data_IF_968506208400
#
_entry.id   IF_968506208400
#
_cell.length_a   1.000
_cell.length_b   1.000
_cell.length_c   1.000
_cell.angle_alpha   90.00
_cell.angle_beta   90.00
_cell.angle_gamma   90.00
#
_symmetry.space_group_name_H-M   'P 1'
#
loop_
_entity.id
_entity.type
_entity.pdbx_description
1 polymer ?
#
# COMPACT_ATOMS: atom_id res chain seq x y z
N UNK A 1 -25.45 43.43 23.11
CA UNK A 1 -25.20 44.71 21.49
C UNK A 1 -24.29 44.14 20.79
N UNK A 2 -24.11 44.14 19.63
CA UNK A 2 -23.27 44.09 18.82
C UNK A 2 -21.68 43.11 18.75
N UNK A 3 -21.31 41.76 18.20
CA UNK A 3 -21.29 41.01 17.30
C UNK A 3 -20.18 42.20 16.34
N UNK A 4 -19.36 41.57 15.81
CA UNK A 4 -18.76 41.36 14.88
C UNK A 4 -17.38 40.95 15.25
N UNK A 5 -17.23 40.13 14.07
CA UNK A 5 -15.81 38.94 13.66
C UNK A 5 -14.81 39.91 13.48
N UNK A 6 -13.28 39.42 13.72
CA UNK A 6 -11.86 39.83 13.30
C UNK A 6 -12.15 39.17 11.66
N UNK A 7 -11.53 39.82 11.25
CA UNK A 7 -11.10 40.58 9.88
C UNK A 7 -10.35 39.07 9.03
N UNK A 8 -11.17 37.95 8.57
CA UNK A 8 -9.97 36.97 7.57
C UNK A 8 -10.05 37.92 5.97
N UNK A 9 -8.33 37.88 6.10
CA UNK A 9 -7.78 38.25 5.01
C UNK A 9 -7.59 36.78 4.61
N UNK A 10 -8.90 36.72 3.17
CA UNK A 10 -8.60 35.75 2.22
C UNK A 10 -7.46 36.00 1.90
N UNK A 11 -6.39 35.63 1.39
CA UNK A 11 -5.26 34.81 0.58
C UNK A 11 -6.01 34.95 -0.22
N UNK A 12 -5.91 35.04 -2.11
CA UNK A 12 -6.76 34.92 -3.40
C UNK A 12 -5.19 34.17 -3.82
N UNK A 13 -5.15 32.85 -3.47
CA UNK A 13 -4.10 32.28 -4.66
C UNK A 13 -4.57 32.03 -5.86
N UNK A 14 -3.86 33.11 -6.90
CA UNK A 14 -3.95 32.65 -7.97
C UNK A 14 -3.65 31.12 -8.59
N UNK A 15 -4.36 30.70 -9.10
CA UNK A 15 -4.16 29.71 -9.98
C UNK A 15 -3.74 30.15 -11.07
N UNK A 16 -2.16 29.30 -11.57
CA UNK A 16 -1.68 29.54 -12.87
C UNK A 16 -2.62 28.66 -13.76
N UNK A 17 -2.39 28.99 -14.87
CA UNK A 17 -2.80 28.64 -16.06
C UNK A 17 -2.33 27.09 -17.10
N UNK A 18 -3.60 25.82 -17.16
CA UNK A 18 -3.70 25.04 -17.94
C UNK A 18 -2.43 25.37 -18.98
N UNK A 19 -1.88 24.87 -19.16
CA UNK A 19 -1.10 24.80 -20.78
C UNK A 19 -1.32 23.28 -20.90
N UNK A 20 -2.46 23.26 -21.45
CA UNK A 20 -2.30 21.99 -22.74
C UNK A 20 -1.77 22.63 -24.07
N UNK A 21 -0.90 21.68 -24.73
CA UNK A 21 -0.05 21.71 -25.85
C UNK A 21 1.24 21.21 -25.50
N UNK A 22 1.38 19.73 -24.68
CA UNK A 22 2.46 18.96 -25.45
C UNK A 22 2.32 18.42 -26.95
N UNK A 23 3.20 19.28 -27.80
CA UNK A 23 2.99 18.59 -28.99
C UNK A 23 3.70 17.28 -29.22
N UNK A 24 3.18 16.25 -29.48
CA UNK A 24 3.30 15.12 -29.90
C UNK A 24 3.65 14.90 -31.67
N UNK A 25 5.38 15.06 -32.00
CA UNK A 25 5.57 14.81 -33.45
C UNK A 25 5.76 13.04 -33.75
N UNK A 26 4.80 13.10 -34.56
CA UNK A 26 4.42 12.09 -34.70
C UNK A 26 5.91 11.66 -35.46
N UNK A 27 6.44 10.52 -35.24
CA UNK A 27 7.87 10.04 -35.56
C UNK A 27 6.90 8.53 -36.22
N UNK A 28 6.39 8.92 -37.66
CA UNK A 28 5.99 7.38 -38.52
C UNK A 28 7.38 7.09 -39.39
N UNK A 29 8.09 6.12 -38.50
CA UNK A 29 8.96 4.96 -39.64
C UNK A 29 8.48 4.13 -40.05
N UNK A 30 7.99 4.04 -41.58
CA UNK A 30 7.57 3.03 -42.05
C UNK A 30 8.33 1.74 -41.81
N UNK A 31 8.09 0.64 -42.49
CA UNK A 31 8.86 -0.70 -42.71
C UNK A 31 7.44 -1.91 -42.95
N UNK A 32 7.25 -1.68 -44.54
CA UNK A 32 6.64 -2.17 -44.93
C UNK A 32 7.20 -4.33 -44.91
N UNK A 33 5.84 -4.49 -45.03
CA UNK A 33 5.81 -6.13 -45.88
C UNK A 33 6.77 -7.02 -45.50
N UNK A 34 6.39 -8.06 -45.05
CA UNK A 34 6.36 -9.78 -45.39
C UNK A 34 6.57 -10.27 -45.04
N UNK A 35 5.51 -11.46 -45.17
CA UNK A 35 5.11 -12.74 -45.03
C UNK A 35 4.86 -13.75 -43.58
N UNK A 36 3.55 -13.81 -43.98
CA UNK A 36 2.87 -14.99 -43.25
C UNK A 36 3.91 -16.41 -43.21
N UNK A 37 3.72 -17.13 -42.32
CA UNK A 37 3.25 -18.43 -41.93
C UNK A 37 3.64 -19.04 -40.74
N UNK A 38 2.41 -19.69 -40.07
CA UNK A 38 2.42 -20.78 -39.45
C UNK A 38 2.55 -20.94 -38.41
N UNK A 39 2.00 -20.89 -36.98
CA UNK A 39 2.35 -21.98 -35.72
C UNK A 39 4.22 -22.18 -35.49
N UNK A 40 3.89 -21.41 -34.26
CA UNK A 40 5.56 -21.53 -33.05
C UNK A 40 4.58 -20.95 -32.08
N UNK A 41 3.75 -21.13 -31.06
CA UNK A 41 3.47 -20.88 -29.97
C UNK A 41 4.75 -21.42 -29.06
N UNK A 42 6.25 -20.66 -29.39
CA UNK A 42 7.24 -20.82 -28.25
C UNK A 42 6.73 -20.69 -27.01
N UNK A 43 6.93 -21.92 -26.26
CA UNK A 43 7.30 -21.51 -24.94
C UNK A 43 8.84 -21.01 -25.02
N UNK A 44 8.98 -20.03 -25.01
CA UNK A 44 10.49 -19.30 -24.20
C UNK A 44 10.41 -17.75 -24.03
N UNK A 45 10.33 -17.60 -23.17
CA UNK A 45 11.62 -17.56 -22.52
C UNK A 45 11.45 -18.27 -20.71
N UNK A 46 11.94 -19.47 -20.67
CA UNK A 46 12.25 -19.74 -19.48
C UNK A 46 13.59 -19.03 -18.83
N UNK A 47 12.84 -17.58 -18.52
CA UNK A 47 14.09 -17.16 -16.93
C UNK A 47 14.47 -18.36 -16.34
N UNK A 48 16.05 -18.46 -16.07
CA UNK A 48 16.69 -19.63 -15.39
C UNK A 48 16.89 -18.99 -14.40
N UNK A 49 15.85 -20.35 -13.80
CA UNK A 49 15.51 -20.39 -11.65
C UNK A 49 16.90 -20.18 -11.71
N UNK A 50 17.67 -18.96 -10.78
CA UNK A 50 18.58 -18.72 -10.68
C UNK A 50 19.32 -19.20 -9.67
N UNK A 51 20.35 -19.79 -9.87
CA UNK A 51 21.51 -20.66 -8.93
C UNK A 51 21.72 -19.79 -7.60
N UNK A 52 21.40 -19.56 -6.89
CA UNK A 52 21.78 -19.15 -5.49
C UNK A 52 21.00 -18.66 -4.41
N UNK A 53 21.23 -19.92 -3.71
CA UNK A 53 20.37 -20.02 -1.63
C UNK A 53 19.12 -20.13 -1.77
N UNK A 54 18.59 -19.86 -2.44
CA UNK A 54 16.60 -19.02 -2.08
C UNK A 54 15.88 -20.38 -1.96
N UNK A 55 14.92 -20.77 -1.11
CA UNK A 55 14.31 -21.82 -1.11
C UNK A 55 13.23 -21.54 -3.19
N UNK A 56 13.48 -23.06 -3.21
CA UNK A 56 13.17 -23.32 -4.15
C UNK A 56 11.10 -23.15 -4.60
N UNK A 57 10.72 -23.02 -3.58
CA UNK A 57 9.42 -22.67 -3.65
C UNK A 57 8.54 -22.37 -2.52
N UNK A 58 7.76 -21.71 -1.58
CA UNK A 58 7.07 -21.34 -1.21
C UNK A 58 6.20 -22.37 -0.05
N UNK A 59 5.79 -23.24 -0.89
CA UNK A 59 4.92 -24.08 -0.07
C UNK A 59 3.35 -23.82 -0.11
N UNK A 60 3.56 -22.67 -0.22
CA UNK A 60 2.09 -21.84 -0.28
C UNK A 60 1.66 -21.49 -2.11
N UNK A 61 0.54 -22.00 -2.21
CA UNK A 61 -0.21 -21.56 -3.83
C UNK A 61 -0.40 -20.02 -3.74
N UNK A 62 -0.60 -19.99 -5.25
CA UNK A 62 -0.08 -18.53 -5.46
C UNK A 62 0.57 -17.41 -5.08
N UNK A 63 1.85 -18.09 -4.15
CA UNK A 63 3.00 -16.99 -3.59
C UNK A 63 3.95 -17.21 -4.77
N UNK A 64 4.11 -16.37 -5.48
CA UNK A 64 5.91 -16.78 -5.91
C UNK A 64 7.12 -16.45 -5.33
N UNK A 65 8.35 -16.60 -5.14
CA UNK A 65 9.86 -16.60 -4.68
C UNK A 65 10.20 -15.50 -5.28
N UNK A 66 10.28 -14.31 -4.34
CA UNK A 66 10.99 -13.36 -4.74
C UNK A 66 12.63 -13.56 -4.83
N UNK A 67 12.99 -12.49 -5.92
CA UNK A 67 14.49 -13.04 -6.03
C UNK A 67 15.65 -12.26 -4.94
N UNK A 68 14.98 -11.26 -5.08
CA UNK A 68 15.57 -10.53 -3.76
C UNK A 68 14.59 -9.56 -2.69
N UNK A 69 14.59 -10.52 -1.85
CA UNK A 69 13.02 -9.82 -1.11
C UNK A 69 13.48 -8.76 -0.02
N UNK A 70 14.41 -8.41 0.67
CA UNK A 70 15.08 -7.64 1.10
C UNK A 70 14.85 -6.34 1.27
N UNK A 71 15.61 -6.10 0.01
CA UNK A 71 16.06 -4.33 -0.40
C UNK A 71 14.47 -3.96 -0.59
N UNK A 72 13.56 -5.09 -1.25
CA UNK A 72 12.50 -4.42 -1.51
C UNK A 72 11.55 -4.07 -0.73
N UNK A 73 11.68 -5.29 0.57
CA UNK A 73 10.82 -5.05 1.83
C UNK A 73 11.03 -3.16 2.58
N UNK A 74 12.37 -2.91 2.10
CA UNK A 74 12.93 -1.97 3.25
C UNK A 74 12.28 -0.58 1.87
N UNK A 75 12.23 -1.00 1.15
CA UNK A 75 11.55 0.52 -0.04
C UNK A 75 10.03 0.75 -0.31
N UNK A 76 9.41 -0.89 0.50
CA UNK A 76 7.94 -0.99 0.78
C UNK A 76 7.56 -0.31 2.39
N UNK A 77 8.40 -0.21 3.23
CA UNK A 77 7.74 0.23 4.73
C UNK A 77 8.80 1.30 4.21
N UNK A 78 9.17 2.09 3.91
CA UNK A 78 9.84 3.53 3.68
C UNK A 78 8.59 4.09 2.83
N UNK A 79 7.99 3.47 1.86
CA UNK A 79 6.96 4.31 1.17
C UNK A 79 5.79 4.10 1.77
N UNK A 80 5.77 3.27 2.94
CA UNK A 80 4.33 2.71 3.70
C UNK A 80 4.40 4.51 4.86
N UNK A 81 5.73 4.56 5.83
CA UNK A 81 6.17 5.64 6.36
C UNK A 81 5.73 6.51 5.50
N UNK A 82 6.45 7.54 4.48
CA UNK A 82 5.82 8.08 3.54
C UNK A 82 4.30 8.95 3.02
N UNK A 83 3.95 7.71 2.53
CA UNK A 83 2.15 7.67 2.35
C UNK A 83 1.31 8.06 3.39
N UNK A 84 1.69 7.17 4.60
CA UNK A 84 0.92 7.43 6.50
C UNK A 84 1.14 8.90 6.46
N UNK A 85 2.41 9.77 6.40
CA UNK A 85 2.33 11.19 6.47
C UNK A 85 1.35 11.90 6.11
N UNK A 86 0.31 11.61 4.83
CA UNK A 86 -0.75 12.17 4.52
C UNK A 86 -2.12 12.37 5.57
N UNK A 87 -1.75 11.40 6.51
CA UNK A 87 -3.06 11.27 7.45
C UNK A 87 -2.87 11.92 8.42
N UNK A 88 -3.88 12.06 9.74
CA UNK A 88 -3.70 13.19 10.59
C UNK A 88 -2.99 12.05 11.73
N UNK A 89 -2.02 12.97 12.39
CA UNK A 89 -1.11 12.34 13.05
C UNK A 89 -1.61 11.97 14.74
N UNK A 90 -3.03 12.30 14.70
CA UNK A 90 -4.28 12.06 15.95
C UNK A 90 -4.85 10.64 15.50
N UNK A 91 -4.86 10.23 14.42
CA UNK A 91 -5.54 9.13 13.62
C UNK A 91 -4.64 7.77 14.52
N UNK A 92 -5.95 6.96 15.08
CA UNK A 92 -5.27 5.42 15.55
C UNK A 92 -4.76 4.67 14.61
N UNK A 93 -5.10 4.71 13.17
CA UNK A 93 -4.53 3.95 12.24
C UNK A 93 -3.49 4.78 12.07
N UNK A 94 -2.77 5.47 11.53
CA UNK A 94 -1.64 6.09 11.55
C UNK A 94 -0.66 6.08 12.36
N UNK A 95 -0.87 5.80 13.96
CA UNK A 95 0.20 5.66 14.78
C UNK A 95 0.49 4.25 14.94
N UNK A 96 -0.90 2.98 14.82
CA UNK A 96 -0.59 1.79 14.52
C UNK A 96 0.61 1.30 13.50
N UNK A 97 0.46 2.06 11.88
CA UNK A 97 0.45 1.63 11.13
C UNK A 97 2.19 2.05 11.04
N UNK A 98 2.23 3.38 11.26
CA UNK A 98 4.28 3.62 11.38
C UNK A 98 4.78 2.81 12.34
N UNK A 99 4.05 2.56 14.05
CA UNK A 99 4.69 1.91 14.59
C UNK A 99 5.15 0.33 14.22
N UNK A 100 4.39 -0.31 13.33
CA UNK A 100 4.57 -1.52 13.02
C UNK A 100 5.42 -1.56 11.74
N UNK A 101 5.97 -0.36 10.59
CA UNK A 101 6.23 -0.15 9.80
C UNK A 101 7.43 0.35 9.82
N UNK A 102 7.74 0.91 11.38
CA UNK A 102 9.44 1.13 11.79
C UNK A 102 10.15 -0.04 12.37
N UNK A 103 9.08 -0.75 13.08
CA UNK A 103 9.38 -2.11 13.74
C UNK A 103 9.98 -3.09 13.04
N UNK A 104 9.15 -3.38 11.67
CA UNK A 104 9.68 -4.35 11.09
C UNK A 104 11.03 -3.56 9.83
N UNK A 105 10.76 -2.25 10.10
CA UNK A 105 12.23 -1.84 9.28
C UNK A 105 13.49 -2.06 9.60
N UNK A 106 13.47 -1.94 11.43
CA UNK A 106 14.33 -2.07 11.99
C UNK A 106 14.84 -3.61 12.16
N UNK A 107 13.94 -4.73 12.25
CA UNK A 107 14.39 -5.98 12.38
C UNK A 107 15.05 -6.51 10.68
N UNK A 108 14.44 -6.27 9.56
CA UNK A 108 15.22 -5.87 8.21
C UNK A 108 16.40 -5.54 7.99
N UNK A 109 16.50 -3.94 8.84
CA UNK A 109 17.64 -3.64 8.69
C UNK A 109 18.75 -4.35 8.80
N UNK A 110 18.37 -5.02 10.59
CA UNK A 110 19.36 -5.72 11.77
C UNK A 110 20.22 -6.73 10.92
N UNK A 111 18.86 -7.74 9.92
CA UNK A 111 19.14 -8.92 9.62
C UNK A 111 19.57 -8.90 8.02
N UNK A 112 20.22 -9.62 8.23
CA UNK A 112 20.65 -9.78 6.57
C UNK A 112 20.03 -11.42 5.80
N UNK A 113 20.05 -12.20 6.71
CA UNK A 113 19.15 -13.63 6.16
C UNK A 113 17.63 -13.32 6.64
N UNK A 114 16.91 -14.24 5.72
CA UNK A 114 15.56 -14.20 5.64
C UNK A 114 15.16 -15.18 6.59
N UNK A 115 15.49 -16.26 6.93
CA UNK A 115 15.13 -16.92 8.05
C UNK A 115 14.97 -16.55 9.41
N UNK A 116 16.24 -15.32 10.16
CA UNK A 116 16.37 -14.57 10.53
C UNK A 116 15.16 -13.67 10.86
N UNK A 117 15.13 -13.10 9.83
CA UNK A 117 13.87 -11.61 9.81
C UNK A 117 12.23 -12.69 10.26
N UNK A 118 12.43 -13.99 9.53
CA UNK A 118 10.57 -14.41 9.44
C UNK A 118 10.67 -14.66 11.29
N UNK A 119 11.78 -15.27 12.10
CA UNK A 119 11.62 -15.48 13.36
C UNK A 119 11.66 -14.85 14.29
N UNK A 120 12.07 -13.70 14.05
CA UNK A 120 11.46 -12.06 14.77
C UNK A 120 10.44 -11.53 14.84
N UNK A 121 10.18 -11.24 13.31
CA UNK A 121 9.11 -10.90 12.93
C UNK A 121 7.87 -11.57 13.59
N UNK A 122 7.79 -12.66 13.51
CA UNK A 122 6.82 -14.30 13.41
C UNK A 122 5.60 -13.84 12.70
N UNK A 123 5.37 -13.55 11.73
CA UNK A 123 3.98 -13.32 10.49
C UNK A 123 3.92 -13.87 9.66
N UNK A 124 4.66 -15.27 9.28
CA UNK A 124 4.61 -15.69 8.05
C UNK A 124 5.95 -15.62 7.04
N UNK A 125 6.01 -16.32 6.21
CA UNK A 125 7.59 -15.93 5.03
C UNK A 125 7.60 -14.65 4.80
N UNK A 126 8.73 -14.68 4.07
CA UNK A 126 9.10 -13.14 3.88
C UNK A 126 8.39 -13.04 2.39
N UNK A 127 8.16 -13.77 1.70
CA UNK A 127 7.23 -13.42 0.42
C UNK A 127 5.92 -12.79 1.23
N UNK A 128 4.82 -13.29 1.96
CA UNK A 128 3.78 -12.76 2.35
C UNK A 128 3.87 -11.42 3.21
N UNK A 129 5.68 -11.39 3.80
CA UNK A 129 5.34 -10.07 4.32
C UNK A 129 5.28 -8.70 3.31
N UNK A 130 5.95 -9.26 1.65
CA UNK A 130 5.62 -8.36 0.91
C UNK A 130 4.52 -8.38 0.44
N UNK A 131 3.43 -9.36 0.24
CA UNK A 131 1.97 -8.77 -0.12
C UNK A 131 1.68 -7.89 0.90
N UNK A 132 1.80 -7.80 2.30
CA UNK A 132 1.08 -7.62 3.73
C UNK A 132 1.61 -5.80 3.21
N UNK A 133 2.98 -5.81 2.82
CA UNK A 133 3.05 -4.35 3.02
C UNK A 133 2.55 -3.70 1.50
N UNK A 134 2.26 -4.19 0.32
CA UNK A 134 1.99 -4.04 -0.67
C UNK A 134 0.07 -3.61 -0.69
N UNK A 135 -0.34 -4.47 0.55
CA UNK A 135 -2.19 -4.01 0.37
C UNK A 135 -1.68 -2.94 1.57
N UNK A 136 -1.06 -2.98 2.47
CA UNK A 136 -1.25 -1.48 3.19
C UNK A 136 -0.65 -0.69 2.73
N UNK A 137 -0.25 -0.64 0.99
CA UNK A 137 0.07 0.61 0.68
C UNK A 137 -0.96 0.97 -0.53
N UNK A 138 -1.95 -0.19 -0.78
CA UNK A 138 -3.18 -0.10 -1.58
C UNK A 138 -3.97 0.30 -0.44
N UNK A 139 -4.22 -0.06 0.55
CA UNK A 139 -5.40 -0.08 1.94
C UNK A 139 -5.10 2.05 2.35
N UNK A 140 -3.92 2.86 2.69
CA UNK A 140 -3.56 4.06 3.34
C UNK A 140 -4.41 4.52 2.20
N UNK A 141 -4.81 5.05 0.82
CA UNK A 141 -5.54 5.92 -0.05
C UNK A 141 -7.48 5.60 0.31
N UNK A 142 -7.42 4.26 0.58
CA UNK A 142 -8.78 4.17 1.07
C UNK A 142 -9.49 4.48 2.25
N UNK A 143 -8.19 4.91 3.29
CA UNK A 143 -7.86 4.96 4.47
C UNK A 143 -8.38 6.90 4.45
N UNK A 144 -7.68 7.46 3.51
CA UNK A 144 -8.18 8.83 2.89
C UNK A 144 -8.92 8.90 2.86
N UNK A 145 -10.06 8.43 1.77
CA UNK A 145 -11.44 8.66 1.68
C UNK A 145 -12.35 7.74 2.67
N UNK A 146 -11.71 7.39 3.23
CA UNK A 146 -13.07 6.53 4.78
C UNK A 146 -13.05 7.31 5.98
N UNK A 147 -11.81 8.00 6.02
CA UNK A 147 -11.82 8.88 7.13
C UNK A 147 -11.91 8.13 8.78
N UNK A 148 -11.61 7.08 8.84
CA UNK A 148 -12.35 6.11 10.02
C UNK A 148 -11.93 6.99 11.44
N UNK A 149 -11.26 8.40 11.80
CA UNK A 149 -10.90 8.69 12.75
C UNK A 149 -12.10 10.23 13.06
N UNK A 150 -12.97 10.33 12.75
CA UNK A 150 -14.05 10.55 12.73
C UNK A 150 -15.08 9.93 13.65
N UNK A 151 -16.15 10.77 14.22
CA UNK A 151 -16.95 10.33 15.04
C UNK A 151 -17.94 9.72 14.27
N UNK A 152 -18.66 8.30 14.60
CA UNK A 152 -19.13 7.61 13.96
C UNK A 152 -20.33 8.08 13.52
N UNK A 153 -20.95 8.48 12.12
CA UNK A 153 -21.87 9.01 11.41
C UNK A 153 -22.89 8.86 12.17
N UNK A 154 -23.37 7.38 12.33
CA UNK A 154 -24.73 7.26 12.86
C UNK A 154 -24.62 6.27 14.49
N UNK A 155 -25.21 7.20 15.28
CA UNK A 155 -24.82 6.06 16.67
C UNK A 155 -25.85 5.01 16.55
N UNK A 156 -25.70 3.94 17.43
CA UNK A 156 -26.58 2.99 17.60
C UNK A 156 -27.73 3.07 18.09
N UNK A 157 -29.24 2.58 17.29
CA UNK A 157 -30.52 3.05 17.89
C UNK A 157 -30.11 1.95 19.35
N UNK A 158 -31.11 2.52 19.94
CA UNK A 158 -31.65 1.80 21.61
C UNK A 158 -31.97 0.56 20.96
N UNK A 159 -31.12 0.06 21.96
CA UNK A 159 -31.69 -1.61 22.10
C UNK A 159 -31.03 -2.66 20.62
N UNK A 160 -30.07 -2.03 19.74
CA UNK A 160 -30.02 -2.54 18.49
C UNK A 160 -28.31 -3.40 18.84
N UNK A 161 -28.06 -3.56 20.04
CA UNK A 161 -27.34 -3.84 20.68
C UNK A 161 -27.33 -4.95 22.09
N UNK A 162 -28.85 -4.80 22.20
CA UNK A 162 -29.40 -5.56 23.47
C UNK A 162 -29.48 -6.97 22.72
N UNK A 163 -28.70 -7.69 23.35
CA UNK A 163 -28.51 -9.31 23.35
C UNK A 163 -29.86 -10.02 23.95
N UNK A 164 -30.78 -10.86 23.93
CA UNK A 164 -31.55 -11.49 24.53
C UNK A 164 -30.84 -11.93 25.90
N UNK A 165 -31.56 -11.43 26.93
CA UNK A 165 -31.55 -11.51 28.58
C UNK A 165 -30.80 -10.43 29.65
N UNK A 166 -30.80 -9.49 28.64
CA UNK A 166 -30.52 -7.89 29.60
C UNK A 166 -31.76 -7.37 29.86
N UNK A 167 -32.75 -8.41 31.10
CA UNK A 167 -33.27 -8.00 31.57
C UNK A 167 -34.31 -6.47 31.64
N UNK A 168 -35.44 -6.83 31.51
CA UNK A 168 -36.68 -5.80 31.91
C UNK A 168 -36.16 -5.83 33.35
N UNK A 169 -35.81 -4.72 33.45
CA UNK A 169 -35.58 -4.26 34.99
C UNK A 169 -36.80 -3.87 36.10
N UNK A 170 -37.47 -4.54 37.09
CA UNK A 170 -38.49 -4.12 37.19
C UNK A 170 -38.52 -2.93 38.01
#
# INVERSE_FOLDING_TARGET
MRIFRPLLQAAKLKEPPRSNAFRVSAMRSGVDAGCVQSAQFICLEDLPCSPAGYNQTTGLYGVPVHPNPRPHLISLYQRIIHTAERLPAASAYRQSAEALARHRLAVVEKHEDASAIEQEIRAGQIEELIEQAEDELKLIPKMMDLKPWEPLEEPAPAGQWEYFGKGRTA
#
